data_IF_714374752448
#
_entry.id   IF_714374752448
#
_cell.length_a   1.000
_cell.length_b   1.000
_cell.length_c   1.000
_cell.angle_alpha   90.00
_cell.angle_beta   90.00
_cell.angle_gamma   90.00
#
_symmetry.space_group_name_H-M   'P 1'
#
loop_
_entity.id
_entity.type
_entity.pdbx_description
1 polymer ?
#
# COMPACT_ATOMS: atom_id res chain seq x y z
N UNK A 1 4.32 11.45 12.38
CA UNK A 1 4.24 10.63 11.33
C UNK A 1 5.06 9.47 11.43
N UNK A 2 4.40 8.42 10.81
CA UNK A 2 4.42 6.78 10.71
C UNK A 2 5.73 6.59 9.70
N UNK A 3 6.39 5.67 10.14
CA UNK A 3 7.83 5.39 9.22
C UNK A 3 7.96 5.05 7.47
N UNK A 4 6.50 4.56 7.63
CA UNK A 4 6.18 3.51 6.41
C UNK A 4 5.60 5.07 5.57
N UNK A 5 4.88 5.54 6.24
CA UNK A 5 4.23 7.18 5.53
C UNK A 5 5.47 8.35 5.44
N UNK A 6 6.20 7.84 5.88
CA UNK A 6 7.52 8.96 5.20
C UNK A 6 8.49 8.86 4.02
N UNK A 7 8.54 7.08 4.04
CA UNK A 7 8.78 6.61 2.63
C UNK A 7 7.64 6.57 1.48
N UNK A 8 6.75 6.51 1.46
CA UNK A 8 5.74 6.85 0.70
C UNK A 8 5.78 8.49 0.57
N UNK A 9 6.01 9.33 1.12
CA UNK A 9 6.48 10.72 0.70
C UNK A 9 7.48 10.81 0.29
N UNK A 10 8.33 10.35 0.72
CA UNK A 10 9.76 10.41 -0.25
C UNK A 10 9.68 9.89 -1.78
N UNK A 11 9.07 8.56 -1.89
CA UNK A 11 9.04 8.40 -3.10
C UNK A 11 7.88 9.22 -3.70
N UNK A 12 6.93 9.63 -3.53
CA UNK A 12 5.75 11.00 -3.81
C UNK A 12 7.05 12.43 -4.14
N UNK A 13 7.95 13.03 -3.49
CA UNK A 13 8.99 13.44 -3.33
C UNK A 13 9.63 13.15 -4.95
N UNK A 14 10.17 12.32 -5.32
CA UNK A 14 11.37 11.81 -5.81
C UNK A 14 10.56 11.56 -7.39
N UNK A 15 9.53 11.18 -7.30
CA UNK A 15 8.65 10.96 -8.40
C UNK A 15 7.75 12.11 -8.84
N UNK A 16 7.72 13.52 -8.64
CA UNK A 16 7.44 14.63 -8.40
C UNK A 16 5.77 14.26 -8.40
N UNK A 17 5.21 13.38 -7.71
CA UNK A 17 3.51 13.04 -6.92
C UNK A 17 3.54 14.05 -6.38
N UNK A 18 1.90 14.50 -6.62
CA UNK A 18 1.24 15.78 -5.74
C UNK A 18 1.24 15.24 -4.64
N UNK A 19 1.37 15.98 -3.56
CA UNK A 19 1.34 15.96 -1.97
C UNK A 19 1.16 17.03 -0.75
N UNK A 20 0.22 17.06 0.01
CA UNK A 20 0.18 18.15 0.71
C UNK A 20 1.39 18.04 1.50
N UNK A 21 1.52 19.42 2.31
CA UNK A 21 2.56 19.83 3.58
C UNK A 21 2.13 18.92 4.68
N UNK A 22 2.66 18.04 5.64
CA UNK A 22 2.64 17.32 6.46
C UNK A 22 2.11 18.44 7.58
N UNK A 23 0.58 17.67 8.05
CA UNK A 23 -0.09 18.21 9.07
C UNK A 23 -1.71 19.13 8.37
N UNK A 24 -1.22 19.35 6.84
CA UNK A 24 -1.82 20.50 6.00
C UNK A 24 -3.67 19.56 5.93
N UNK A 25 -3.96 18.15 6.25
CA UNK A 25 -5.19 17.79 6.37
C UNK A 25 -6.20 18.20 5.38
N UNK A 26 -5.64 18.09 4.03
CA UNK A 26 -6.75 18.56 2.96
C UNK A 26 -7.28 17.40 2.38
N UNK A 27 -8.51 18.04 1.67
CA UNK A 27 -9.50 17.38 1.27
C UNK A 27 -9.21 17.04 0.04
N UNK A 28 -9.15 15.40 -0.42
CA UNK A 28 -8.73 14.77 -1.34
C UNK A 28 -10.12 15.34 -2.67
N UNK A 29 -9.28 15.75 -3.57
CA UNK A 29 -10.27 16.08 -4.91
C UNK A 29 -11.37 14.58 -5.41
N UNK A 30 -12.54 14.40 -5.81
CA UNK A 30 -13.51 13.43 -6.36
C UNK A 30 -12.49 12.69 -7.47
N UNK A 31 -11.79 13.02 -8.27
CA UNK A 31 -10.68 13.02 -9.22
C UNK A 31 -9.61 11.58 -8.85
N UNK A 32 -8.63 12.30 -7.65
CA UNK A 32 -8.24 11.70 -6.97
C UNK A 32 -8.61 10.53 -5.74
N UNK A 33 -9.71 10.33 -5.41
CA UNK A 33 -11.12 9.23 -4.74
C UNK A 33 -10.62 8.59 -5.67
N UNK A 34 -11.51 8.73 -6.88
CA UNK A 34 -11.26 7.61 -7.77
C UNK A 34 -10.07 7.33 -8.44
N UNK A 35 -9.31 7.98 -8.82
CA UNK A 35 -8.26 7.27 -9.01
C UNK A 35 -7.25 6.42 -8.13
N UNK A 36 -7.36 6.82 -6.49
CA UNK A 36 -6.94 5.92 -5.57
C UNK A 36 -7.90 4.46 -5.24
N UNK A 37 -9.08 4.92 -5.75
CA UNK A 37 -9.84 3.83 -5.68
C UNK A 37 -9.89 2.81 -6.80
N UNK A 38 -9.37 3.10 -8.18
CA UNK A 38 -9.19 2.05 -9.03
C UNK A 38 -7.81 1.34 -8.78
N UNK A 39 -6.71 2.20 -8.21
CA UNK A 39 -5.26 1.66 -7.87
C UNK A 39 -5.33 0.80 -6.45
N UNK A 40 -6.74 0.84 -5.33
CA UNK A 40 -6.39 -0.07 -4.57
C UNK A 40 -7.39 -1.63 -5.28
N UNK A 41 -8.07 -1.35 -5.80
CA UNK A 41 -8.96 -2.46 -6.63
C UNK A 41 -8.25 -3.19 -7.35
N UNK A 42 -7.36 -2.61 -7.89
CA UNK A 42 -5.88 -3.32 -8.79
C UNK A 42 -5.79 -4.31 -8.04
N UNK A 43 -4.79 -3.21 -7.27
CA UNK A 43 -4.36 -4.44 -6.02
C UNK A 43 -4.49 -5.55 -5.29
N UNK A 44 -6.07 -5.02 -4.61
CA UNK A 44 -6.96 -5.68 -3.83
C UNK A 44 -7.15 -7.06 -4.95
N UNK A 45 -7.43 -6.79 -5.97
CA UNK A 45 -7.67 -8.04 -7.07
C UNK A 45 -6.62 -8.62 -7.24
N UNK A 46 -5.23 -7.79 -7.31
CA UNK A 46 -4.04 -9.28 -7.41
C UNK A 46 -3.74 -10.12 -5.78
N UNK A 47 -3.55 -9.17 -4.68
CA UNK A 47 -3.64 -9.79 -3.37
C UNK A 47 -4.73 -11.09 -3.36
N UNK A 48 -6.07 -10.98 -4.04
CA UNK A 48 -7.09 -12.06 -4.17
C UNK A 48 -6.38 -13.14 -4.86
N UNK A 49 -5.83 -13.46 -6.31
CA UNK A 49 -5.11 -14.04 -6.54
C UNK A 49 -3.86 -14.36 -6.15
N UNK A 50 -3.39 -13.86 -4.87
CA UNK A 50 -1.88 -14.42 -4.66
C UNK A 50 -2.47 -15.18 -3.64
N UNK A 51 -3.86 -14.98 -2.62
CA UNK A 51 -4.52 -16.15 -2.01
C UNK A 51 -4.95 -17.17 -2.28
N UNK A 52 -5.05 -16.44 -3.17
CA UNK A 52 -6.14 -18.10 -4.16
C UNK A 52 -4.99 -19.24 -4.44
N UNK A 53 -3.57 -18.68 -4.70
CA UNK A 53 -2.70 -19.57 -5.48
C UNK A 53 -1.79 -20.20 -3.76
N UNK A 54 -2.14 -19.72 -2.83
CA UNK A 54 -1.23 -20.02 -1.14
C UNK A 54 -0.05 -19.61 -1.20
N UNK A 55 0.42 -18.59 -2.09
CA UNK A 55 1.80 -18.06 -2.51
C UNK A 55 1.94 -17.18 -0.98
N UNK A 56 2.77 -17.34 -0.01
CA UNK A 56 2.98 -16.60 1.04
C UNK A 56 3.70 -15.01 0.92
N UNK A 57 4.57 -15.64 0.10
CA UNK A 57 5.53 -14.40 -0.75
C UNK A 57 4.62 -13.13 -0.94
N UNK A 58 3.93 -13.95 -2.23
CA UNK A 58 3.07 -13.00 -3.19
C UNK A 58 2.22 -12.32 -2.20
N UNK A 59 1.50 -13.12 -1.09
CA UNK A 59 0.24 -12.55 -0.53
C UNK A 59 1.03 -11.35 0.40
N UNK A 60 2.41 -11.49 1.39
CA UNK A 60 3.21 -10.41 1.48
C UNK A 60 2.99 -9.32 0.56
N UNK A 61 3.55 -9.47 -0.32
CA UNK A 61 4.26 -8.43 -1.51
C UNK A 61 2.43 -7.68 -1.77
N UNK A 62 1.55 -8.54 -2.00
CA UNK A 62 0.36 -7.67 -2.24
C UNK A 62 -0.36 -7.15 -1.56
N UNK A 63 -0.18 -7.25 0.46
CA UNK A 63 -0.43 -6.74 1.47
C UNK A 63 0.61 -5.25 1.50
N UNK A 64 2.09 -5.74 1.07
CA UNK A 64 2.84 -4.29 1.28
C UNK A 64 1.94 -3.50 -0.08
N UNK A 65 2.06 -3.94 -1.43
CA UNK A 65 1.69 -2.63 -2.66
C UNK A 65 0.18 -2.14 -2.24
N UNK A 66 -0.92 -3.26 -1.61
CA UNK A 66 -2.12 -2.15 -1.02
C UNK A 66 -2.01 -1.02 0.03
N UNK A 67 -1.04 -1.16 0.52
CA UNK A 67 -0.97 -0.77 1.85
C UNK A 67 -0.42 0.54 1.47
N UNK A 68 0.89 0.59 0.44
CA UNK A 68 1.12 1.68 -0.19
C UNK A 68 0.75 2.72 -1.13
N UNK A 69 -0.41 2.06 -2.06
CA UNK A 69 -1.70 2.90 -2.10
C UNK A 69 -2.33 3.43 -1.55
N UNK A 70 -2.99 2.78 -0.30
CA UNK A 70 -3.59 3.34 0.75
C UNK A 70 -2.67 4.87 1.40
N UNK A 71 -1.42 4.86 1.58
CA UNK A 71 -0.44 5.58 2.16
C UNK A 71 -0.10 6.63 1.48
N UNK A 72 -0.21 6.70 -0.07
CA UNK A 72 -0.48 7.30 -0.90
C UNK A 72 -1.37 8.39 -0.94
N UNK A 73 -2.42 8.14 -1.13
CA UNK A 73 -3.90 8.72 -1.09
C UNK A 73 -3.58 9.78 0.88
N UNK A 74 -3.06 9.26 1.81
CA UNK A 74 -2.82 10.00 2.79
C UNK A 74 -1.74 11.12 2.74
N UNK A 75 -0.52 10.50 2.53
CA UNK A 75 0.51 11.57 1.70
C UNK A 75 -0.49 13.05 1.04
N UNK A 76 -0.89 12.15 -0.55
CA UNK A 76 -1.30 13.70 -0.86
C UNK A 76 -2.43 14.50 0.55
N UNK A 77 -3.01 14.46 0.88
CA UNK A 77 -3.71 15.02 1.96
C UNK A 77 -2.56 15.48 2.89
N UNK A 78 -1.79 15.65 3.30
CA UNK A 78 -0.92 15.36 4.48
C UNK A 78 -0.98 15.31 5.73
N UNK A 79 -1.97 13.81 5.46
CA UNK A 79 -2.29 13.91 6.85
C UNK A 79 -1.44 12.54 7.21
N UNK A 80 -1.68 12.32 8.85
CA UNK A 80 -0.96 11.40 9.34
C UNK A 80 -2.13 10.20 9.07
N UNK A 81 -1.36 8.72 9.75
CA UNK A 81 -1.51 7.55 10.00
C UNK A 81 -2.16 7.36 10.85
N UNK A 82 -3.92 6.92 11.36
CA UNK A 82 -4.26 7.14 12.55
C UNK A 82 -4.62 5.48 13.03
N UNK A 83 -3.86 5.26 14.17
CA UNK A 83 -3.73 3.69 14.44
C UNK A 83 -5.32 3.01 14.79
N UNK A 84 -5.32 2.29 14.00
CA UNK A 84 -7.01 1.77 14.41
C UNK A 84 -6.73 0.15 14.55
N UNK A 85 -6.88 -0.21 16.01
CA UNK A 85 -7.30 -1.16 15.78
C UNK A 85 -8.32 -2.28 15.29
N UNK A 86 -7.21 -3.50 14.18
CA UNK A 86 -8.24 -4.47 13.75
C UNK A 86 -8.87 -5.75 14.16
N UNK A 87 -9.81 -5.31 14.57
CA UNK A 87 -10.71 -6.34 14.95
C UNK A 87 -10.80 -7.82 14.19
N UNK A 88 -10.58 -8.68 13.65
CA UNK A 88 -10.40 -9.73 12.96
C UNK A 88 -10.62 -10.69 14.23
N UNK A 89 -11.16 -11.78 13.47
CA UNK A 89 -11.17 -13.08 14.51
C UNK A 89 -11.09 -14.16 13.68
N UNK A 90 -9.80 -15.00 13.49
CA UNK A 90 -9.67 -16.34 12.28
C UNK A 90 -10.64 -16.95 12.66
N UNK A 91 -11.30 -17.34 11.47
CA UNK A 91 -12.73 -18.47 11.55
C UNK A 91 -12.35 -19.44 10.97
N UNK A 92 -11.32 -19.70 10.42
CA UNK A 92 -11.01 -21.02 9.28
C UNK A 92 -11.36 -20.69 7.95
N UNK A 93 -11.63 -19.78 7.53
CA UNK A 93 -11.83 -19.29 5.79
C UNK A 93 -10.92 -18.51 5.41
N UNK A 94 -10.39 -18.41 4.45
CA UNK A 94 -9.72 -17.44 3.49
C UNK A 94 -10.53 -16.76 2.86
N UNK A 95 -11.83 -16.94 2.52
CA UNK A 95 -12.86 -15.99 2.43
C UNK A 95 -13.14 -14.67 2.69
N UNK A 96 -13.07 -15.09 4.65
CA UNK A 96 -13.19 -13.55 5.12
C UNK A 96 -12.09 -12.81 4.98
N UNK A 97 -10.60 -13.17 4.90
CA UNK A 97 -9.57 -12.31 4.05
C UNK A 97 -10.35 -11.06 3.40
N UNK A 98 -10.89 -12.14 2.15
CA UNK A 98 -11.35 -11.38 0.83
C UNK A 98 -12.41 -10.54 1.50
N UNK A 99 -13.53 -10.49 2.67
CA UNK A 99 -14.43 -9.86 2.63
C UNK A 99 -14.07 -8.59 3.34
N UNK A 100 -12.94 -8.72 4.39
CA UNK A 100 -12.17 -7.75 5.32
C UNK A 100 -11.16 -6.96 4.49
N UNK A 101 -10.77 -7.30 3.51
CA UNK A 101 -10.12 -6.54 2.54
C UNK A 101 -10.74 -5.46 1.46
N UNK A 102 -12.11 -6.18 0.80
CA UNK A 102 -13.08 -5.59 -0.03
C UNK A 102 -13.61 -4.45 0.90
N UNK A 103 -14.00 -4.64 2.19
CA UNK A 103 -14.93 -3.98 2.98
C UNK A 103 -13.95 -2.41 2.96
N UNK A 104 -12.68 -2.70 3.30
CA UNK A 104 -12.01 -1.59 4.06
C UNK A 104 -11.39 -0.47 2.68
N UNK A 105 -11.29 -1.72 1.16
CA UNK A 105 -10.91 -1.13 0.35
C UNK A 105 -12.26 -0.10 -0.65
N UNK A 106 -13.78 -0.74 0.05
CA UNK A 106 -14.97 0.24 -0.44
C UNK A 106 -14.92 1.17 0.05
N UNK A 107 -14.24 0.87 1.78
CA UNK A 107 -14.45 2.37 2.52
C UNK A 107 -13.85 3.61 2.30
N UNK A 108 -12.53 3.35 1.61
CA UNK A 108 -12.00 4.44 0.66
C UNK A 108 -12.39 5.24 -0.44
N UNK A 109 -13.40 5.14 -0.83
CA UNK A 109 -14.42 5.49 -1.56
C UNK A 109 -14.82 7.09 -1.13
N UNK A 110 -14.86 6.86 0.22
CA UNK A 110 -15.27 8.36 0.99
C UNK A 110 -13.88 9.27 1.35
N UNK A 111 -13.38 8.66 0.42
CA UNK A 111 -11.93 10.05 0.49
C UNK A 111 -11.23 10.35 1.95
N UNK A 112 -11.63 9.64 3.28
CA UNK A 112 -11.14 10.24 4.60
C UNK A 112 -9.97 9.39 4.42
N UNK A 113 -8.70 10.04 4.93
CA UNK A 113 -7.42 9.37 5.36
C UNK A 113 -7.43 8.71 6.65
N UNK A 114 -8.28 8.58 7.28
CA UNK A 114 -9.24 7.18 8.18
C UNK A 114 -9.11 5.43 7.79
N UNK A 115 -9.97 5.74 6.86
CA UNK A 115 -10.44 4.88 5.68
C UNK A 115 -9.10 3.79 4.93
N UNK A 116 -8.46 4.80 4.37
CA UNK A 116 -6.98 4.14 3.84
C UNK A 116 -6.05 4.21 5.16
N UNK A 117 -5.99 4.63 6.49
CA UNK A 117 -5.21 4.30 7.32
C UNK A 117 -5.85 2.82 7.72
N UNK A 118 -6.97 2.45 7.48
CA UNK A 118 -7.45 1.07 8.11
C UNK A 118 -7.36 0.25 6.91
N UNK A 119 -7.09 0.52 5.70
CA UNK A 119 -6.31 -0.55 4.72
C UNK A 119 -4.77 -0.61 5.56
N UNK A 120 -4.12 0.13 5.53
CA UNK A 120 -2.83 0.14 6.19
C UNK A 120 -2.79 -0.67 7.26
N UNK A 121 -3.49 -0.09 8.38
CA UNK A 121 -3.20 -1.23 9.26
C UNK A 121 -3.79 -2.68 9.52
N UNK A 122 -5.01 -2.96 8.81
CA UNK A 122 -5.35 -4.28 7.90
C UNK A 122 -4.03 -5.05 7.54
N UNK A 123 -3.28 -4.66 6.64
CA UNK A 123 -2.40 -4.80 5.87
C UNK A 123 -1.18 -5.63 7.26
N UNK A 124 -1.02 -4.79 8.18
CA UNK A 124 0.24 -4.27 9.03
C UNK A 124 0.46 -5.97 9.70
N UNK A 125 -0.76 -5.86 10.15
CA UNK A 125 -1.97 -6.84 11.29
C UNK A 125 -1.81 -8.33 10.55
N UNK A 126 -2.23 -8.31 9.31
CA UNK A 126 -2.28 -9.62 8.54
C UNK A 126 -0.91 -10.34 8.43
N UNK A 127 0.38 -9.12 7.70
CA UNK A 127 1.04 -9.63 7.74
C UNK A 127 1.97 -10.40 9.26
N UNK A 128 1.68 -9.81 10.38
CA UNK A 128 2.40 -10.06 11.48
C UNK A 128 1.39 -11.45 12.14
N UNK A 129 0.14 -11.17 12.27
CA UNK A 129 -0.90 -12.37 12.60
C UNK A 129 -1.08 -13.73 11.69
N UNK A 130 -1.29 -13.14 10.37
CA UNK A 130 -1.41 -14.44 9.37
C UNK A 130 -0.11 -14.85 8.93
N UNK A 131 0.42 -14.31 8.13
CA UNK A 131 1.53 -14.36 7.25
C UNK A 131 2.77 -14.86 8.28
N UNK A 132 2.89 -14.28 9.42
CA UNK A 132 4.13 -14.43 10.82
C UNK A 132 5.18 -13.31 9.19
N UNK A 133 5.38 -12.53 9.09
CA UNK A 133 6.37 -11.67 8.75
C UNK A 133 6.75 -10.89 9.29
N UNK A 134 8.12 -10.16 9.08
CA UNK A 134 8.06 -9.16 8.81
C UNK A 134 7.98 -7.49 8.24
N UNK A 135 6.44 -7.40 8.28
CA UNK A 135 6.02 -5.87 7.37
C UNK A 135 7.48 -4.51 7.45
N UNK A 136 8.02 -4.68 8.59
CA UNK A 136 9.06 -3.13 8.52
C UNK A 136 9.51 -3.62 7.45
N UNK A 137 10.65 -4.63 7.41
CA UNK A 137 11.53 -4.96 6.23
C UNK A 137 11.28 -5.64 5.23
N UNK A 138 9.47 -6.16 4.37
CA UNK A 138 9.30 -5.92 3.25
C UNK A 138 8.87 -4.61 2.96
N UNK A 139 8.51 -3.87 3.27
CA UNK A 139 7.84 -2.37 2.73
C UNK A 139 9.31 -1.79 3.26
N UNK A 140 10.29 -1.60 3.81
CA UNK A 140 11.48 -1.00 3.37
C UNK A 140 12.25 -1.98 1.62
N UNK A 141 12.11 -2.98 1.74
CA UNK A 141 12.54 -3.72 0.61
C UNK A 141 11.98 -3.51 -0.87
N UNK A 142 10.46 -3.27 -0.80
CA UNK A 142 9.49 -2.95 -1.84
C UNK A 142 9.63 -1.43 -2.28
N UNK A 143 9.90 -0.41 -1.11
CA UNK A 143 9.97 0.62 -1.34
C UNK A 143 11.56 0.77 -1.79
N UNK A 144 13.05 0.24 -1.55
CA UNK A 144 13.97 0.54 -2.28
C UNK A 144 14.04 -0.05 -3.51
N UNK A 145 13.01 -0.89 -3.78
CA UNK A 145 12.90 -1.68 -5.80
C UNK A 145 11.94 -0.29 -6.30
N UNK A 146 11.22 0.18 -5.63
CA UNK A 146 10.53 1.43 -6.44
C UNK A 146 11.27 2.53 -6.32
N UNK A 147 12.07 2.97 -5.68
CA UNK A 147 12.90 3.70 -5.78
C UNK A 147 14.24 3.69 -6.89
N UNK A 148 14.55 2.20 -6.90
CA UNK A 148 16.04 2.18 -7.77
C UNK A 148 15.61 2.46 -9.41
N UNK A 149 14.54 2.60 -9.51
CA UNK A 149 14.01 3.48 -10.95
C UNK A 149 14.47 4.67 -11.21
N UNK A 150 15.18 5.43 -10.17
CA UNK A 150 15.51 6.52 -10.40
C UNK A 150 17.19 6.64 -10.96
N UNK A 151 17.77 7.59 -11.81
CA UNK A 151 18.91 7.44 -12.25
C UNK A 151 19.69 8.50 -11.27
N UNK A 152 20.80 8.07 -11.59
CA UNK A 152 21.85 9.27 -10.67
C UNK A 152 21.15 10.51 -10.64
N UNK A 153 20.39 11.36 -11.07
CA UNK A 153 20.02 12.29 -11.71
C UNK A 153 19.11 13.04 -11.04
N UNK A 154 17.85 11.96 -10.45
CA UNK A 154 16.68 11.83 -10.02
C UNK A 154 16.01 11.69 -10.69
N UNK A 155 16.15 11.32 -12.10
CA UNK A 155 15.38 11.57 -13.20
C UNK A 155 14.76 9.77 -13.64
N UNK A 156 13.73 9.50 -13.87
CA UNK A 156 13.07 8.03 -14.39
C UNK A 156 13.90 7.30 -15.28
N UNK A 157 13.97 6.09 -15.31
CA UNK A 157 14.82 5.16 -16.36
C UNK A 157 14.14 4.49 -16.91
N UNK A 158 13.40 5.28 -17.21
CA UNK A 158 12.01 5.05 -17.76
C UNK A 158 11.09 5.75 -18.53
N UNK A 159 10.63 5.87 -20.00
CA UNK A 159 10.35 6.90 -20.95
C UNK A 159 9.11 7.25 -20.41
N UNK A 160 7.90 6.57 -19.80
CA UNK A 160 6.56 7.08 -19.67
C UNK A 160 5.89 6.43 -18.00
N UNK A 161 5.79 8.41 -17.90
CA UNK A 161 5.37 8.31 -16.27
C UNK A 161 4.34 7.73 -16.29
N UNK A 162 2.99 7.71 -16.98
CA UNK A 162 2.10 7.38 -17.42
C UNK A 162 1.93 5.91 -16.70
N UNK A 163 2.52 4.97 -17.57
CA UNK A 163 2.88 3.62 -17.49
C UNK A 163 3.69 3.63 -15.80
N UNK A 164 4.26 4.56 -14.85
CA UNK A 164 4.46 4.33 -13.27
C UNK A 164 3.31 4.46 -12.46
N UNK A 165 2.56 5.10 -12.84
CA UNK A 165 0.99 5.81 -12.35
C UNK A 165 -0.17 4.65 -12.21
N UNK A 166 0.28 3.19 -13.36
CA UNK A 166 -0.44 2.86 -13.73
C UNK A 166 0.59 1.37 -12.63
N UNK A 167 -0.57 0.44 -11.73
CA UNK A 167 0.78 -0.19 -10.97
C UNK A 167 0.98 -1.47 -11.63
N UNK A 168 1.46 -1.65 -12.36
CA UNK A 168 2.00 -2.75 -12.81
C UNK A 168 3.57 -2.75 -13.18
N UNK A 169 3.93 -2.09 -12.80
CA UNK A 169 5.57 -1.72 -13.71
C UNK A 169 6.67 -1.89 -12.41
N UNK A 170 6.29 -2.37 -10.87
CA UNK A 170 7.47 -2.33 -10.08
C UNK A 170 7.14 -3.71 -9.43
N UNK A 171 8.15 -4.49 -10.33
CA UNK A 171 8.87 -5.90 -9.93
C UNK A 171 9.34 -5.66 -8.70
N UNK A 172 7.93 -6.32 -7.75
CA UNK A 172 8.32 -7.31 -6.55
C UNK A 172 9.76 -7.53 -6.02
N UNK A 173 10.23 -7.32 -5.07
CA UNK A 173 11.52 -8.34 -4.97
C UNK A 173 11.28 -9.42 -4.41
N UNK A 174 11.89 -10.26 -4.23
CA UNK A 174 11.68 -11.56 -3.12
C UNK A 174 11.63 -11.18 -2.07
N UNK A 175 11.06 -11.43 -1.26
CA UNK A 175 10.31 -11.52 0.11
C UNK A 175 10.18 -12.39 0.96
N UNK A 176 10.94 -13.42 0.29
CA UNK A 176 11.03 -14.66 1.28
C UNK A 176 12.01 -14.86 2.54
N UNK A 177 12.96 -13.84 2.42
CA UNK A 177 13.73 -13.46 3.68
C UNK A 177 13.12 -12.85 5.21
N UNK A 178 11.64 -12.01 4.94
CA UNK A 178 10.68 -11.93 5.69
C UNK A 178 9.90 -12.82 6.32
N UNK A 179 10.15 -13.48 5.94
CA UNK A 179 9.05 -14.65 6.55
C UNK A 179 9.24 -15.13 7.98
N UNK A 180 8.71 -15.75 8.89
CA UNK A 180 9.43 -16.01 9.77
C UNK A 180 9.67 -17.84 10.11
N UNK A 181 10.11 -18.22 10.66
CA UNK A 181 10.10 -20.05 10.87
C UNK A 181 8.94 -20.46 11.22
#
# INVERSE_FOLDING_TARGET
MNKHLKLVREFHDAFSFPQAEHGANVRLSEMDIIMHQALLMEEGSELFRTIKAGDMVEILAGMINLAYCALGAVAIQGADVSDRPVSWQHDGFVISLMRLFSDKINNCASGSPDNYSEVYCLCVYLSRSFINADFDKAFQMVHDSKMSRLDKTGKLISENAEEIRKSKFFKVPDLSDCLYE
#
